data_IF_071131421472
#
_entry.id   IF_071131421472
#
_cell.length_a   1.000
_cell.length_b   1.000
_cell.length_c   1.000
_cell.angle_alpha   90.00
_cell.angle_beta   90.00
_cell.angle_gamma   90.00
#
_symmetry.space_group_name_H-M   'P 1'
#
loop_
_entity.id
_entity.type
_entity.pdbx_description
1 polymer ?
#
# COMPACT_ATOMS: atom_id res chain seq x y z
N UNK A 1 15.17 -9.21 1.13
CA UNK A 1 14.39 -10.54 0.71
C UNK A 1 15.58 -11.16 0.27
N UNK A 2 15.36 -12.66 0.60
CA UNK A 2 16.12 -13.62 -0.02
C UNK A 2 15.90 -13.48 -1.34
N UNK A 3 17.02 -14.21 -2.24
CA UNK A 3 17.70 -13.67 -3.54
C UNK A 3 15.95 -14.51 -4.60
N UNK A 4 15.73 -15.64 -4.02
CA UNK A 4 14.29 -16.43 -4.39
C UNK A 4 13.03 -15.55 -4.46
N UNK A 5 13.35 -14.54 -3.48
CA UNK A 5 11.60 -14.55 -3.22
C UNK A 5 11.33 -12.95 -4.01
N UNK A 6 12.74 -12.33 -4.21
CA UNK A 6 13.04 -10.89 -4.76
C UNK A 6 12.84 -11.41 -6.73
N UNK A 7 13.43 -12.66 -6.95
CA UNK A 7 13.25 -13.20 -8.42
C UNK A 7 11.42 -13.43 -8.55
N UNK A 8 11.04 -14.01 -7.23
CA UNK A 8 9.46 -13.99 -7.94
C UNK A 8 8.75 -13.00 -8.02
N UNK A 9 9.17 -12.11 -7.05
CA UNK A 9 8.45 -10.51 -7.18
C UNK A 9 8.53 -10.64 -8.69
N UNK A 10 9.86 -10.12 -9.39
CA UNK A 10 10.50 -9.77 -10.36
C UNK A 10 9.78 -9.93 -11.47
N UNK A 11 9.72 -11.34 -11.17
CA UNK A 11 8.88 -12.08 -12.41
C UNK A 11 7.29 -12.19 -12.63
N UNK A 12 6.78 -12.39 -11.15
CA UNK A 12 4.99 -11.70 -11.13
C UNK A 12 5.20 -10.42 -12.34
N UNK A 13 3.40 -10.76 -12.74
CA UNK A 13 2.64 -9.60 -13.69
C UNK A 13 2.42 -8.35 -12.50
N UNK A 14 1.89 -8.31 -11.13
CA UNK A 14 1.42 -7.90 -10.38
C UNK A 14 1.89 -8.35 -8.61
N UNK A 15 1.15 -7.54 -7.86
CA UNK A 15 1.66 -7.87 -6.46
C UNK A 15 0.09 -7.48 -5.74
N UNK A 16 -0.68 -8.04 -4.86
CA UNK A 16 -2.01 -8.26 -4.84
C UNK A 16 -2.26 -8.58 -2.76
N UNK A 17 -2.53 -7.44 -2.43
CA UNK A 17 -2.74 -8.02 -0.98
C UNK A 17 -3.81 -7.97 -0.60
N UNK A 18 -4.70 -8.44 -0.13
CA UNK A 18 -6.15 -8.90 0.41
C UNK A 18 -5.96 -8.50 2.15
N UNK A 19 -6.20 -7.53 2.68
CA UNK A 19 -5.86 -7.10 4.06
C UNK A 19 -4.62 -7.98 4.65
N UNK A 20 -3.53 -7.14 4.43
CA UNK A 20 -2.26 -7.51 4.77
C UNK A 20 -1.74 -6.59 5.86
N UNK A 21 -2.60 -7.14 7.11
CA UNK A 21 -1.80 -6.99 8.29
C UNK A 21 -0.07 -6.98 8.50
N UNK A 22 0.07 -4.96 8.93
CA UNK A 22 1.11 -4.84 8.90
C UNK A 22 2.19 -4.75 7.81
N UNK A 23 1.85 -5.19 6.86
CA UNK A 23 3.10 -5.17 5.66
C UNK A 23 2.29 -4.49 4.52
N UNK A 24 1.24 -4.17 5.01
CA UNK A 24 0.45 -3.12 3.81
C UNK A 24 1.33 -2.14 3.36
N UNK A 25 2.26 -1.19 3.99
CA UNK A 25 3.09 -0.23 3.41
C UNK A 25 4.15 -0.89 2.95
N UNK A 26 4.89 -2.05 3.72
CA UNK A 26 6.10 -2.98 2.63
C UNK A 26 6.09 -3.36 1.37
N UNK A 27 4.66 -4.18 1.49
CA UNK A 27 3.82 -4.40 0.31
C UNK A 27 3.87 -3.13 -1.34
N UNK A 28 3.40 -1.73 -1.00
CA UNK A 28 3.50 -0.74 -1.66
C UNK A 28 5.00 -0.71 -2.26
N UNK A 29 5.64 -0.59 -0.80
CA UNK A 29 6.87 0.10 -0.91
C UNK A 29 7.26 -0.66 -1.91
N UNK A 30 7.46 -1.84 -2.10
CA UNK A 30 8.41 -3.26 -3.35
C UNK A 30 7.05 -3.18 -4.20
N UNK A 31 6.39 -2.37 -4.31
CA UNK A 31 5.53 -1.92 -5.59
C UNK A 31 5.98 -1.09 -6.30
N UNK A 32 6.34 -0.20 -5.78
CA UNK A 32 6.73 1.00 -6.23
C UNK A 32 8.53 1.07 -6.98
N UNK A 33 9.27 0.37 -5.73
CA UNK A 33 10.87 0.01 -6.27
C UNK A 33 10.78 -0.51 -6.84
N UNK A 34 10.16 -1.38 -7.05
CA UNK A 34 10.06 -2.27 -8.58
C UNK A 34 9.52 -2.25 -9.64
N UNK A 35 8.95 -1.21 -9.59
CA UNK A 35 7.91 -0.27 -10.74
C UNK A 35 7.23 -1.83 -11.06
N UNK A 36 6.44 -2.14 -10.31
CA UNK A 36 5.54 -3.57 -10.25
C UNK A 36 4.06 -3.47 -10.31
N UNK A 37 3.34 -3.36 -10.81
CA UNK A 37 1.79 -2.92 -10.48
C UNK A 37 1.15 -3.82 -9.62
N UNK A 38 0.26 -2.93 -8.85
CA UNK A 38 -0.24 -3.21 -7.69
C UNK A 38 -1.55 -3.44 -6.84
N UNK A 39 -2.25 -4.11 -6.21
CA UNK A 39 -3.67 -3.74 -5.77
C UNK A 39 -3.96 -4.26 -4.05
N UNK A 40 -3.86 -3.23 -3.56
CA UNK A 40 -3.70 -3.37 -1.89
C UNK A 40 -4.65 -2.96 -1.05
N UNK A 41 -5.75 -3.64 -0.45
CA UNK A 41 -6.53 -3.46 0.61
C UNK A 41 -6.03 -3.28 2.29
N UNK A 42 -5.81 -2.07 2.50
CA UNK A 42 -5.38 -1.68 3.04
C UNK A 42 -6.62 -2.10 4.80
N UNK A 43 -6.11 -2.29 5.58
CA UNK A 43 -6.90 -2.82 6.44
C UNK A 43 -6.95 -2.25 8.42
N UNK A 44 -5.75 -2.43 8.28
CA UNK A 44 -5.38 -2.03 9.87
C UNK A 44 -4.36 -0.92 9.99
N UNK A 45 -4.07 0.04 11.05
CA UNK A 45 -2.96 1.26 10.96
C UNK A 45 -2.07 1.13 11.88
N UNK A 46 -2.55 0.05 12.92
CA UNK A 46 -0.95 -0.44 13.97
C UNK A 46 -0.18 1.11 14.29
N UNK A 47 -0.82 1.91 14.80
CA UNK A 47 -0.79 3.11 15.23
C UNK A 47 0.76 3.22 16.24
N UNK A 48 0.27 2.38 16.97
CA UNK A 48 0.88 2.47 18.52
C UNK A 48 2.45 1.04 17.91
N UNK A 49 2.91 0.17 16.27
CA UNK A 49 3.63 -0.51 16.31
C UNK A 49 4.40 0.88 15.27
N UNK A 50 3.67 2.01 14.60
CA UNK A 50 4.32 2.65 13.59
C UNK A 50 4.12 4.06 13.96
N UNK A 51 4.36 4.59 14.98
CA UNK A 51 4.51 6.14 15.66
C UNK A 51 5.50 7.07 14.53
N UNK A 52 6.25 6.63 13.59
CA UNK A 52 7.00 7.35 12.70
C UNK A 52 6.60 7.82 11.43
N UNK A 53 5.17 7.32 11.52
CA UNK A 53 4.35 7.95 10.58
C UNK A 53 3.58 9.13 10.41
N UNK A 54 4.07 9.91 9.34
CA UNK A 54 3.21 11.13 9.63
C UNK A 54 2.98 11.33 8.02
N UNK A 55 1.60 12.42 7.95
CA UNK A 55 1.41 12.87 6.68
C UNK A 55 2.74 13.47 6.39
N UNK A 56 2.31 14.36 4.87
CA UNK A 56 3.30 15.11 4.49
C UNK A 56 3.21 16.09 5.21
N UNK A 57 1.36 17.23 5.75
CA UNK A 57 1.08 18.16 6.29
C UNK A 57 2.00 18.16 8.27
N UNK A 58 2.71 17.11 8.51
CA UNK A 58 3.27 16.58 9.41
C UNK A 58 2.21 15.66 10.76
N UNK A 59 1.12 15.68 10.95
CA UNK A 59 -0.06 14.82 11.05
C UNK A 59 0.60 13.56 11.46
N UNK A 60 0.19 13.30 12.83
CA UNK A 60 0.59 11.92 12.95
C UNK A 60 -0.91 10.97 12.55
N UNK A 61 0.03 9.52 11.77
CA UNK A 61 -1.28 8.29 11.10
C UNK A 61 -1.54 7.96 12.29
N UNK A 62 -2.90 8.25 12.68
CA UNK A 62 -3.81 7.26 13.70
C UNK A 62 -4.72 6.65 13.61
N UNK A 63 -5.92 7.33 12.62
CA UNK A 63 -7.17 6.89 12.21
C UNK A 63 -6.39 6.04 10.38
N UNK A 64 -7.82 5.14 10.07
CA UNK A 64 -8.03 4.39 8.49
C UNK A 64 -7.99 5.53 8.10
N UNK A 65 -8.40 6.49 8.04
CA UNK A 65 -8.34 7.66 6.51
C UNK A 65 -6.98 8.15 6.84
N UNK A 66 -6.18 8.54 8.07
CA UNK A 66 -4.71 9.25 8.11
C UNK A 66 -3.92 8.32 6.73
N UNK A 67 -4.14 6.82 7.24
CA UNK A 67 -3.20 5.71 6.69
C UNK A 67 -3.49 5.67 5.25
N UNK A 68 -4.63 5.86 4.93
CA UNK A 68 -5.06 5.75 3.41
C UNK A 68 -4.63 7.08 2.89
N UNK A 69 -4.21 7.98 3.60
CA UNK A 69 -4.18 9.34 2.80
C UNK A 69 -3.05 9.13 2.90
N UNK A 70 -1.91 8.54 4.02
CA UNK A 70 -0.36 8.47 3.73
C UNK A 70 0.04 8.03 3.06
N UNK A 71 -0.72 6.36 2.48
CA UNK A 71 0.10 5.92 1.75
C UNK A 71 0.10 6.37 0.16
N UNK A 72 -1.23 7.18 -0.29
CA UNK A 72 -1.74 7.95 -0.97
C UNK A 72 -0.43 8.98 -1.72
N UNK A 73 0.21 9.76 -0.02
CA UNK A 73 1.07 10.36 -0.63
C UNK A 73 2.62 9.82 -0.94
N UNK A 74 2.46 8.37 -1.19
CA UNK A 74 4.08 8.12 -1.49
C UNK A 74 4.54 7.79 -2.45
N UNK A 75 3.65 7.88 -3.97
CA UNK A 75 3.54 8.13 -5.02
C UNK A 75 2.06 8.25 -5.88
N UNK A 76 2.52 9.67 -6.54
CA UNK A 76 1.43 10.96 -7.31
C UNK A 76 0.21 9.59 -8.36
N UNK A 77 1.10 8.25 -8.80
CA UNK A 77 0.32 7.57 -9.49
C UNK A 77 -0.64 6.33 -9.06
N UNK A 78 -0.76 6.41 -7.30
CA UNK A 78 -1.16 5.61 -6.82
C UNK A 78 -3.01 6.02 -6.63
N UNK A 79 -3.87 5.39 -7.31
CA UNK A 79 -5.09 5.64 -7.20
C UNK A 79 -6.21 4.96 -6.42
N UNK A 80 -6.70 5.58 -5.46
CA UNK A 80 -8.21 4.67 -4.86
C UNK A 80 -9.33 4.88 -5.23
N UNK A 81 -9.81 2.82 -5.26
CA UNK A 81 -10.74 2.73 -5.73
C UNK A 81 -12.17 2.21 -4.70
N UNK A 82 -13.23 2.46 -4.51
CA UNK A 82 -13.96 1.51 -3.49
C UNK A 82 -14.79 -0.33 -4.08
N UNK A 83 -14.48 -1.07 -3.34
CA UNK A 83 -14.92 -2.43 -4.36
C UNK A 83 -16.29 -2.73 -3.35
N UNK A 84 -17.53 -3.30 -4.20
CA UNK A 84 -18.78 -3.27 -3.63
C UNK A 84 -18.76 -5.12 -2.86
N UNK A 85 -17.76 -4.40 -1.65
CA UNK A 85 -18.25 -5.37 -0.48
C UNK A 85 -18.25 -4.41 0.49
N UNK A 86 -19.10 -5.32 2.12
CA UNK A 86 -18.82 -4.58 3.31
C UNK A 86 -17.27 -4.54 4.21
N UNK A 87 -16.94 -3.30 5.00
CA UNK A 87 -16.48 -3.39 5.86
C UNK A 87 -15.04 -2.61 5.11
N UNK A 88 -13.44 -3.07 5.23
CA UNK A 88 -12.43 -2.50 4.76
C UNK A 88 -12.66 -2.83 3.15
N UNK A 89 -13.34 -1.81 2.39
CA UNK A 89 -13.20 -2.05 0.79
C UNK A 89 -12.79 -0.84 0.24
N UNK A 90 -11.86 -0.29 0.68
CA UNK A 90 -10.85 0.50 -0.27
C UNK A 90 -9.71 0.18 -0.67
N UNK A 91 -9.37 -0.05 -1.94
CA UNK A 91 -8.35 -0.67 -3.01
C UNK A 91 -7.36 0.18 -3.23
N UNK A 92 -6.22 0.24 -2.98
CA UNK A 92 -4.97 1.22 -3.37
C UNK A 92 -4.48 0.34 -4.36
N UNK A 93 -4.62 1.10 -5.75
CA UNK A 93 -4.22 0.81 -6.91
C UNK A 93 -2.92 1.35 -7.45
N UNK A 94 -1.61 0.70 -7.91
CA UNK A 94 -0.65 1.18 -8.28
C UNK A 94 -0.12 0.52 -9.78
N UNK A 95 -0.17 1.99 -10.89
CA UNK A 95 0.15 1.36 -12.37
C UNK A 95 1.05 1.96 -12.34
N UNK A 96 2.41 1.38 -12.67
CA UNK A 96 3.80 1.91 -12.64
C UNK A 96 3.82 2.69 -14.40
N UNK A 97 3.06 2.35 -15.46
CA UNK A 97 2.89 2.78 -16.83
C UNK A 97 1.38 3.52 -17.22
N UNK A 98 0.98 3.80 -16.22
CA UNK A 98 -0.79 4.92 -16.21
C UNK A 98 -0.56 5.78 -15.54
N UNK A 99 -0.41 6.59 -15.86
CA UNK A 99 -0.67 8.21 -15.14
C UNK A 99 -2.08 8.54 -15.44
#
# INVERSE_FOLDING_TARGET
LNDVCLDLVKRSSCIVGLHPDECTEDILDAAIQLEKPAAIIPCCVFASLRPDRCLASGRIVCTYNDFLDYLMEKDERIKRFELPFEGKNQVLVFDPVRQ
#
